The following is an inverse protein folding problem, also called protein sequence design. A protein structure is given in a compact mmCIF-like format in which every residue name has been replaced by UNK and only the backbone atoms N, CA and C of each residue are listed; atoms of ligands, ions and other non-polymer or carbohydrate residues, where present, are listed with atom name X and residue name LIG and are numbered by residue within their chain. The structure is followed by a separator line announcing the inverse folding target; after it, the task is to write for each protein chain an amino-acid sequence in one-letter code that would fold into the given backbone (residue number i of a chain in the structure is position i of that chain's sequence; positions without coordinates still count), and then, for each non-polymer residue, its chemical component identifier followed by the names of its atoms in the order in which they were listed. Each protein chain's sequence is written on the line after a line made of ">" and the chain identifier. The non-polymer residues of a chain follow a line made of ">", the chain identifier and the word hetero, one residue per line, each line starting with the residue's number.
data_IF_404742421447
#
_entry.id   IF_404742421447
#
_cell.length_a   1.000
_cell.length_b   1.000
_cell.length_c   1.000
_cell.angle_alpha   90.00
_cell.angle_beta   90.00
_cell.angle_gamma   90.00
#
_symmetry.space_group_name_H-M   'P 1'
#
loop_
_entity.id
_entity.type
_entity.pdbx_description
1 polymer ?
#
# COMPACT_ATOMS: atom_id res chain seq x y z
N UNK A 1 -28.58 55.76 -11.55
CA UNK A 1 -29.91 54.56 -11.40
C UNK A 1 -29.15 53.45 -12.35
N UNK A 2 -29.03 52.08 -11.82
CA UNK A 2 -28.55 50.79 -11.84
C UNK A 2 -29.40 49.83 -10.89
N UNK A 3 -29.81 48.89 -11.69
CA UNK A 3 -31.13 47.98 -10.44
C UNK A 3 -29.98 46.85 -9.59
N UNK A 4 -30.78 46.65 -7.95
CA UNK A 4 -29.94 45.51 -7.31
C UNK A 4 -30.87 44.46 -7.88
N UNK A 5 -30.00 43.77 -8.30
CA UNK A 5 -30.42 41.99 -8.46
C UNK A 5 -30.16 41.75 -7.49
N UNK A 6 -31.17 41.12 -6.47
CA UNK A 6 -31.17 39.98 -5.68
C UNK A 6 -31.25 38.52 -6.54
N UNK A 7 -30.36 37.59 -5.78
CA UNK A 7 -30.82 36.11 -6.28
C UNK A 7 -30.53 35.39 -4.87
N UNK A 8 -31.77 35.62 -4.03
CA UNK A 8 -31.66 34.12 -3.21
C UNK A 8 -31.57 32.85 -4.19
N UNK A 9 -30.78 32.06 -3.85
CA UNK A 9 -30.69 31.27 -4.56
C UNK A 9 -30.98 29.95 -3.17
N UNK A 10 -31.74 29.26 -3.42
CA UNK A 10 -32.24 27.97 -2.52
C UNK A 10 -32.14 26.30 -3.04
N UNK A 11 -30.59 26.47 -2.30
CA UNK A 11 -29.86 25.30 -2.15
C UNK A 11 -29.35 24.47 -0.98
N UNK A 12 -30.89 23.64 -1.53
CA UNK A 12 -31.08 22.87 -0.34
C UNK A 12 -29.61 21.39 -0.81
N UNK A 13 -28.70 21.77 0.07
CA UNK A 13 -27.84 20.44 0.37
C UNK A 13 -28.21 19.66 1.10
N UNK A 14 -28.44 18.17 0.64
CA UNK A 14 -29.02 16.81 1.08
C UNK A 14 -27.61 17.03 1.70
N UNK A 15 -27.85 16.95 3.31
CA UNK A 15 -26.79 15.81 3.98
C UNK A 15 -27.03 14.43 3.99
N UNK A 16 -26.26 13.92 2.90
CA UNK A 16 -25.97 12.40 3.60
C UNK A 16 -25.45 11.98 4.08
N UNK A 17 -26.43 11.36 5.36
CA UNK A 17 -25.58 11.03 6.77
C UNK A 17 -24.35 9.95 6.86
N UNK A 18 -23.69 9.80 7.54
CA UNK A 18 -22.74 8.82 7.46
C UNK A 18 -23.34 7.32 7.41
N UNK A 19 -24.48 6.94 7.59
CA UNK A 19 -25.18 5.74 7.51
C UNK A 19 -25.55 5.60 6.29
N UNK A 20 -25.68 6.81 5.22
CA UNK A 20 -26.45 6.30 3.92
C UNK A 20 -24.85 6.24 3.31
N UNK A 21 -23.87 6.76 3.65
CA UNK A 21 -22.62 6.61 2.86
C UNK A 21 -22.12 4.80 3.09
N UNK A 22 -22.00 4.60 4.01
CA UNK A 22 -21.24 3.19 4.90
C UNK A 22 -22.88 1.91 4.93
N UNK A 23 -23.88 2.37 3.93
CA UNK A 23 -25.38 1.44 3.35
C UNK A 23 -24.70 1.91 1.49
N UNK A 24 -24.28 3.04 1.26
CA UNK A 24 -24.06 2.34 -0.05
C UNK A 24 -22.57 1.85 -0.41
N UNK A 25 -22.05 1.78 0.20
CA UNK A 25 -20.64 0.72 0.27
C UNK A 25 -20.89 -0.43 0.63
N UNK A 26 -21.84 -0.94 1.42
CA UNK A 26 -21.71 -2.42 1.98
C UNK A 26 -23.12 -3.11 0.77
N UNK A 27 -23.79 -2.07 0.29
CA UNK A 27 -24.61 -2.50 -0.82
C UNK A 27 -23.60 -2.90 -2.32
N UNK A 28 -22.59 -2.42 -3.09
CA UNK A 28 -22.12 -2.32 -3.82
C UNK A 28 -21.18 -3.56 -3.57
N UNK A 29 -20.94 -4.13 -2.14
CA UNK A 29 -19.93 -5.22 -2.26
C UNK A 29 -21.07 -6.57 -1.91
N UNK A 30 -22.12 -6.30 -1.92
CA UNK A 30 -22.81 -7.61 -1.78
C UNK A 30 -23.68 -7.69 -3.33
N UNK A 31 -23.89 -6.50 -4.43
CA UNK A 31 -24.28 -6.46 -5.61
C UNK A 31 -23.01 -6.80 -6.59
N UNK A 32 -21.47 -6.95 -6.28
CA UNK A 32 -20.66 -7.57 -6.88
C UNK A 32 -20.90 -8.90 -6.38
N UNK A 33 -21.08 -9.63 -5.45
CA UNK A 33 -21.25 -10.82 -5.14
C UNK A 33 -22.47 -11.31 -6.01
N UNK A 34 -23.52 -10.76 -6.36
CA UNK A 34 -24.80 -11.36 -6.80
C UNK A 34 -25.06 -11.53 -8.16
N UNK A 35 -24.58 -10.92 -8.53
CA UNK A 35 -24.07 -11.03 -10.57
C UNK A 35 -23.29 -12.51 -11.06
N UNK A 36 -22.24 -12.96 -10.14
CA UNK A 36 -21.68 -13.93 -10.57
C UNK A 36 -23.13 -14.85 -10.33
N UNK A 37 -23.54 -15.35 -10.11
CA UNK A 37 -25.30 -16.40 -10.03
C UNK A 37 -25.99 -16.54 -10.70
N UNK A 38 -26.53 -15.86 -12.08
CA UNK A 38 -27.49 -15.49 -12.60
C UNK A 38 -27.06 -15.52 -14.23
N UNK A 39 -26.60 -16.11 -14.65
CA UNK A 39 -26.27 -16.05 -15.93
C UNK A 39 -26.27 -17.54 -17.23
N UNK A 40 -26.97 -18.56 -16.59
CA UNK A 40 -26.98 -19.64 -17.95
C UNK A 40 -28.19 -20.20 -17.48
N UNK A 41 -29.27 -19.88 -18.11
CA UNK A 41 -30.13 -20.62 -18.42
C UNK A 41 -30.35 -21.04 -19.99
N UNK A 42 -30.06 -22.07 -20.52
CA UNK A 42 -30.17 -22.24 -22.07
C UNK A 42 -31.06 -22.78 -22.99
N UNK A 43 -31.10 -23.22 -23.61
CA UNK A 43 -32.27 -23.88 -24.76
C UNK A 43 -31.27 -25.44 -25.35
N UNK A 44 -31.99 -26.03 -24.87
CA UNK A 44 -31.39 -27.69 -25.48
C UNK A 44 -31.45 -28.00 -26.68
N UNK A 45 -30.53 -28.72 -26.86
CA UNK A 45 -30.42 -30.04 -27.99
C UNK A 45 -29.48 -30.88 -27.75
N UNK A 46 -29.81 -32.33 -26.74
CA UNK A 46 -29.58 -33.95 -27.10
C UNK A 46 -28.22 -34.37 -26.81
N UNK A 47 -28.33 -35.23 -26.07
CA UNK A 47 -27.50 -36.76 -25.58
C UNK A 47 -26.26 -36.82 -26.09
N UNK A 48 -25.62 -37.32 -25.43
CA UNK A 48 -25.08 -38.85 -24.93
C UNK A 48 -24.26 -38.88 -23.94
N UNK A 49 -24.74 -40.03 -22.78
CA UNK A 49 -24.44 -40.60 -21.57
C UNK A 49 -22.85 -41.26 -21.63
N UNK A 50 -22.09 -40.77 -20.38
CA UNK A 50 -21.26 -41.67 -19.74
C UNK A 50 -20.82 -41.17 -18.64
N UNK A 51 -20.65 -41.72 -16.92
CA UNK A 51 -20.44 -41.53 -15.89
C UNK A 51 -20.03 -40.30 -15.07
N UNK A 52 -20.99 -40.31 -14.05
CA UNK A 52 -21.36 -39.63 -13.03
C UNK A 52 -19.63 -39.70 -11.89
N UNK A 53 -19.12 -38.73 -11.56
CA UNK A 53 -18.52 -38.70 -10.36
C UNK A 53 -18.37 -37.30 -9.79
N UNK A 54 -19.57 -37.06 -9.34
CA UNK A 54 -20.56 -35.77 -8.60
C UNK A 54 -19.58 -35.29 -7.22
N UNK A 55 -18.20 -35.03 -7.11
CA UNK A 55 -17.77 -34.09 -6.23
C UNK A 55 -17.80 -32.95 -6.36
N UNK A 56 -18.15 -32.83 -4.58
CA UNK A 56 -18.43 -31.15 -4.47
C UNK A 56 -17.23 -30.26 -5.15
N UNK A 57 -17.86 -29.35 -5.94
CA UNK A 57 -16.84 -28.15 -6.48
C UNK A 57 -16.24 -27.56 -5.20
N UNK A 58 -15.56 -28.18 -4.58
CA UNK A 58 -14.46 -27.25 -3.98
C UNK A 58 -13.76 -26.76 -4.68
N UNK A 59 -13.32 -25.56 -4.85
CA UNK A 59 -12.93 -24.56 -5.78
C UNK A 59 -11.67 -24.51 -4.65
N UNK A 60 -10.66 -25.39 -5.96
CA UNK A 60 -9.22 -25.97 -5.60
C UNK A 60 -8.82 -24.20 -5.36
N UNK A 61 -8.06 -24.21 -3.88
CA UNK A 61 -7.18 -23.33 -3.76
C UNK A 61 -6.11 -23.48 -4.50
N UNK A 62 -5.80 -22.85 -5.85
CA UNK A 62 -4.28 -22.80 -7.15
C UNK A 62 -3.65 -22.95 -6.39
N UNK A 63 -2.72 -21.94 -5.48
CA UNK A 63 -1.60 -22.11 -4.84
C UNK A 63 -1.45 -22.45 -3.22
N UNK A 64 -0.22 -23.12 -2.74
CA UNK A 64 0.10 -23.05 -1.33
C UNK A 64 1.54 -22.09 -0.65
N UNK A 65 1.45 -21.28 0.09
CA UNK A 65 2.48 -20.72 0.34
C UNK A 65 2.44 -20.64 2.37
N UNK A 66 3.24 -21.34 3.04
CA UNK A 66 3.94 -21.39 4.41
C UNK A 66 3.82 -19.75 4.71
N UNK A 67 4.53 -18.99 4.11
CA UNK A 67 4.62 -17.61 4.51
C UNK A 67 3.64 -16.96 4.73
N UNK A 68 2.40 -17.22 3.61
CA UNK A 68 1.15 -16.29 3.71
C UNK A 68 0.37 -16.91 4.94
N UNK A 69 0.78 -18.22 4.99
CA UNK A 69 -0.41 -18.66 5.75
C UNK A 69 -0.22 -18.49 7.10
N UNK A 70 1.27 -18.38 7.55
CA UNK A 70 1.99 -17.69 8.55
C UNK A 70 1.79 -16.02 8.89
N UNK A 71 2.37 -15.26 7.79
CA UNK A 71 1.64 -14.12 8.10
C UNK A 71 0.59 -13.85 8.50
N UNK A 72 -0.72 -14.17 7.23
CA UNK A 72 -1.90 -13.98 7.90
C UNK A 72 -2.63 -14.46 9.34
N UNK A 73 -1.93 -15.66 9.87
CA UNK A 73 -2.10 -15.90 11.18
C UNK A 73 -2.09 -14.99 12.52
N UNK A 74 -0.35 -14.50 12.28
CA UNK A 74 0.04 -13.32 12.74
C UNK A 74 -0.93 -11.97 12.74
N UNK A 75 -1.10 -11.51 11.97
CA UNK A 75 -2.04 -10.43 11.59
C UNK A 75 -3.47 -10.82 11.89
N UNK A 76 -3.77 -11.53 11.81
CA UNK A 76 -5.44 -11.82 11.93
C UNK A 76 -5.44 -11.92 14.03
N UNK A 77 -4.56 -12.60 14.27
CA UNK A 77 -3.99 -12.79 15.86
C UNK A 77 -3.95 -11.63 16.87
N UNK A 78 -3.38 -10.62 15.67
CA UNK A 78 -2.41 -9.58 16.83
C UNK A 78 -4.06 -8.39 16.58
N UNK A 79 -4.76 -8.94 15.68
CA UNK A 79 -6.14 -7.33 15.05
C UNK A 79 -6.62 -8.02 16.29
N UNK A 80 -7.23 -9.43 16.60
CA UNK A 80 -7.96 -9.77 17.55
C UNK A 80 -7.69 -9.44 19.18
N UNK A 81 -6.52 -9.59 19.06
CA UNK A 81 -6.15 -9.19 20.44
C UNK A 81 -5.79 -8.17 20.40
N UNK A 82 -5.61 -7.24 19.69
CA UNK A 82 -5.58 -5.87 19.69
C UNK A 82 -7.21 -4.94 19.95
N UNK A 83 -8.50 -4.93 19.44
CA UNK A 83 -9.06 -5.36 19.30
C UNK A 83 -10.00 -5.44 20.84
N UNK A 84 -9.59 -6.73 21.75
CA UNK A 84 -9.94 -7.09 22.87
C UNK A 84 -9.28 -6.87 23.97
N UNK A 85 -8.42 -5.79 23.64
CA UNK A 85 -7.20 -4.94 24.59
C UNK A 85 -7.79 -3.68 24.66
N UNK A 86 -8.19 -3.21 23.86
CA UNK A 86 -8.23 -1.61 23.12
C UNK A 86 -6.71 -1.11 22.86
N UNK A 87 -6.16 -1.86 22.09
CA UNK A 87 -4.47 -1.14 22.26
C UNK A 87 -4.59 -0.23 21.22
N UNK A 88 -3.78 0.82 21.61
CA UNK A 88 -3.51 2.26 20.87
C UNK A 88 -2.73 1.39 19.48
N UNK A 89 -1.75 0.48 19.82
CA UNK A 89 -0.97 -0.04 18.35
C UNK A 89 -1.57 -0.96 17.76
N UNK A 90 -1.86 -0.23 16.30
CA UNK A 90 -2.20 -1.30 15.56
C UNK A 90 -2.13 -2.37 14.23
N UNK A 91 -0.65 -1.66 14.58
CA UNK A 91 0.47 -2.40 13.80
C UNK A 91 1.53 -3.79 13.53
N UNK A 92 0.62 -4.87 13.24
CA UNK A 92 1.05 -6.13 13.04
C UNK A 92 2.87 -6.27 13.24
N UNK A 93 2.97 -7.08 14.24
CA UNK A 93 5.09 -7.31 13.85
C UNK A 93 5.67 -7.98 13.45
N UNK A 94 5.48 -7.37 12.09
CA UNK A 94 5.84 -8.11 10.79
C UNK A 94 7.00 -7.43 10.04
N UNK A 95 7.53 -8.01 9.77
CA UNK A 95 8.70 -6.97 8.79
C UNK A 95 8.65 -7.85 7.11
N UNK A 96 8.28 -6.85 6.27
CA UNK A 96 7.83 -7.35 5.05
C UNK A 96 9.27 -7.00 4.06
N UNK A 97 10.14 -7.55 3.82
CA UNK A 97 11.14 -7.31 2.42
C UNK A 97 10.98 -7.94 0.96
N UNK A 98 11.17 -7.51 -0.18
CA UNK A 98 10.84 -8.16 -1.20
C UNK A 98 12.17 -8.25 -2.09
N UNK A 99 11.77 -9.67 -2.96
CA UNK A 99 13.12 -9.70 -3.70
C UNK A 99 12.91 -10.84 -4.58
N UNK A 100 12.61 -10.06 -5.89
CA UNK A 100 12.15 -10.74 -6.63
C UNK A 100 13.11 -11.24 -7.87
N UNK A 101 12.79 -12.00 -8.33
CA UNK A 101 13.83 -12.33 -9.52
C UNK A 101 14.09 -13.97 -9.28
N UNK A 102 15.17 -14.42 -10.30
CA UNK A 102 15.59 -16.13 -9.83
C UNK A 102 16.80 -15.87 -9.55
N UNK A 103 17.67 -14.56 -9.31
CA UNK A 103 18.76 -14.70 -8.28
C UNK A 103 18.76 -14.54 -7.14
N UNK A 104 19.60 -15.32 -6.02
CA UNK A 104 19.96 -15.14 -5.48
C UNK A 104 19.76 -13.99 -4.16
N UNK A 105 19.25 -14.04 -3.29
CA UNK A 105 19.45 -12.74 -2.03
C UNK A 105 20.93 -12.55 -1.92
N UNK A 106 21.36 -11.16 -2.43
CA UNK A 106 22.73 -10.69 -2.58
C UNK A 106 23.21 -10.82 -1.18
N UNK A 107 24.38 -10.59 -1.35
CA UNK A 107 25.52 -10.68 0.17
C UNK A 107 25.61 -9.04 0.46
N UNK A 108 25.40 -8.12 -0.50
CA UNK A 108 25.30 -6.78 -0.29
C UNK A 108 24.43 -5.99 0.63
N UNK A 109 23.11 -7.18 0.78
CA UNK A 109 21.94 -6.53 1.12
C UNK A 109 21.97 -7.19 2.34
N UNK A 110 22.92 -8.32 2.73
CA UNK A 110 22.67 -9.07 4.04
C UNK A 110 22.96 -8.07 5.62
N UNK A 111 24.10 -7.19 5.60
CA UNK A 111 23.71 -6.18 6.60
C UNK A 111 22.37 -5.63 6.34
N UNK A 112 22.18 -4.91 5.67
CA UNK A 112 20.37 -4.41 5.68
C UNK A 112 19.66 -5.02 6.27
N UNK A 113 19.56 -6.52 5.79
CA UNK A 113 18.79 -8.13 6.27
C UNK A 113 18.59 -7.99 7.73
N UNK A 114 20.01 -8.51 7.74
CA UNK A 114 20.36 -8.59 9.45
C UNK A 114 19.91 -7.71 10.64
N UNK A 115 19.97 -6.09 9.88
CA UNK A 115 19.80 -4.89 10.80
C UNK A 115 18.49 -4.75 11.12
N UNK A 116 17.24 -5.58 10.35
CA UNK A 116 15.86 -5.69 10.80
C UNK A 116 15.68 -7.08 11.89
N UNK A 117 16.31 -7.76 11.29
CA UNK A 117 16.02 -9.17 12.15
C UNK A 117 16.62 -8.85 13.42
N UNK A 118 18.03 -8.39 13.43
CA UNK A 118 18.89 -8.21 14.95
C UNK A 118 18.20 -7.28 15.70
N UNK A 119 17.51 -6.26 14.99
CA UNK A 119 17.17 -4.66 16.26
C UNK A 119 15.67 -5.10 16.59
N UNK A 120 14.69 -5.84 15.94
CA UNK A 120 13.59 -6.78 16.46
C UNK A 120 13.17 -7.85 16.16
N UNK A 121 13.59 -8.42 17.41
CA UNK A 121 14.36 -10.25 17.72
C UNK A 121 12.46 -10.57 18.32
N UNK A 122 11.45 -9.34 18.44
CA UNK A 122 9.65 -10.09 18.65
C UNK A 122 8.76 -9.83 17.30
N UNK A 123 9.63 -9.52 16.29
CA UNK A 123 9.13 -9.19 15.03
C UNK A 123 9.05 -10.30 14.35
N UNK A 124 8.14 -10.82 13.51
CA UNK A 124 8.11 -12.12 12.15
C UNK A 124 9.01 -11.26 10.82
N UNK A 125 10.27 -11.54 10.30
CA UNK A 125 10.62 -11.47 9.07
C UNK A 125 10.54 -12.27 8.14
N UNK A 126 9.26 -11.20 7.16
CA UNK A 126 8.97 -12.08 5.83
C UNK A 126 9.73 -11.68 4.60
N UNK A 127 10.63 -12.22 4.10
CA UNK A 127 11.30 -12.29 3.08
C UNK A 127 10.25 -12.66 1.72
N UNK A 128 9.76 -12.13 0.93
CA UNK A 128 8.99 -12.23 -0.79
C UNK A 128 9.50 -12.85 -1.27
N UNK A 129 9.10 -14.02 -2.14
CA UNK A 129 9.91 -14.40 -3.29
C UNK A 129 8.83 -14.87 -3.94
N UNK A 130 9.20 -14.93 -5.88
CA UNK A 130 8.18 -15.40 -6.86
C UNK A 130 6.93 -15.91 -6.37
N UNK A 131 7.11 -17.06 -6.30
CA UNK A 131 6.05 -17.83 -5.68
C UNK A 131 5.22 -17.06 -4.46
N UNK A 132 5.68 -17.24 -3.67
CA UNK A 132 4.69 -16.36 -2.70
C UNK A 132 4.23 -14.96 -3.29
N UNK A 133 4.76 -14.71 -4.26
CA UNK A 133 4.05 -13.44 -4.89
C UNK A 133 3.31 -13.34 -5.61
N UNK A 134 3.05 -14.68 -6.72
CA UNK A 134 2.20 -15.21 -7.44
C UNK A 134 0.88 -15.99 -6.77
N UNK A 135 0.97 -16.50 -5.59
CA UNK A 135 0.24 -16.86 -4.67
C UNK A 135 -0.71 -16.01 -3.73
N UNK A 136 0.42 -15.02 -3.64
CA UNK A 136 -0.78 -13.92 -2.87
C UNK A 136 -1.92 -12.79 -3.93
N UNK A 137 -0.88 -12.91 -5.04
CA UNK A 137 -2.01 -12.17 -6.45
C UNK A 137 -3.27 -13.19 -6.63
N UNK A 138 -3.29 -14.31 -6.82
CA UNK A 138 -3.67 -15.05 -7.16
C UNK A 138 -5.22 -15.29 -5.68
N UNK A 139 -4.75 -15.36 -4.95
CA UNK A 139 -5.58 -15.49 -3.53
C UNK A 139 -6.46 -14.28 -3.23
N UNK A 140 -5.87 -13.15 -3.34
CA UNK A 140 -5.97 -11.36 -2.78
C UNK A 140 -6.48 -10.86 -4.04
N UNK A 141 -5.83 -10.61 -5.21
CA UNK A 141 -6.12 -9.86 -6.15
C UNK A 141 -5.92 -10.37 -7.05
N UNK A 142 -6.75 -10.92 -7.66
CA UNK A 142 -7.72 -12.44 -8.84
C UNK A 142 -7.55 -10.94 -10.17
N UNK A 143 -7.95 -10.10 -9.87
CA UNK A 143 -8.61 -8.95 -11.03
C UNK A 143 -7.16 -8.32 -11.32
N UNK A 144 -5.98 -8.27 -10.56
CA UNK A 144 -4.34 -7.75 -10.99
C UNK A 144 -3.59 -8.74 -11.26
N UNK A 145 -4.26 -10.10 -11.44
CA UNK A 145 -3.36 -11.23 -12.37
C UNK A 145 -2.75 -10.71 -13.92
N UNK A 146 -3.81 -9.80 -14.69
CA UNK A 146 -3.11 -9.38 -16.07
C UNK A 146 -2.80 -8.35 -15.73
N UNK A 147 -2.58 -7.66 -14.85
CA UNK A 147 -2.06 -6.32 -14.51
C UNK A 147 -0.63 -6.50 -14.27
N UNK A 148 -0.49 -7.45 -13.40
CA UNK A 148 1.00 -7.48 -12.92
C UNK A 148 2.00 -8.51 -13.88
N UNK A 149 1.74 -9.44 -14.89
CA UNK A 149 2.01 -9.44 -16.28
C UNK A 149 2.60 -8.85 -17.52
N UNK A 150 1.34 -7.73 -17.54
CA UNK A 150 1.58 -6.21 -18.00
C UNK A 150 2.54 -5.45 -17.67
N UNK A 151 3.01 -5.40 -16.29
CA UNK A 151 4.14 -4.25 -15.99
C UNK A 151 5.38 -4.95 -16.28
N UNK A 152 5.78 -4.42 -17.15
CA UNK A 152 7.21 -5.10 -18.02
C UNK A 152 8.41 -4.78 -17.13
N UNK A 153 8.65 -3.44 -16.19
CA UNK A 153 9.83 -3.65 -15.33
C UNK A 153 9.62 -4.09 -13.53
N UNK A 154 10.71 -4.64 -12.96
CA UNK A 154 10.55 -5.28 -11.67
C UNK A 154 10.22 -4.38 -10.61
N UNK A 155 10.62 -2.89 -10.81
CA UNK A 155 10.35 -2.08 -9.90
C UNK A 155 9.03 -1.58 -9.95
N UNK A 156 8.28 -1.45 -10.86
CA UNK A 156 7.12 -1.58 -11.32
C UNK A 156 6.30 -2.27 -10.46
N UNK A 157 6.37 -3.70 -10.52
CA UNK A 157 6.24 -4.69 -9.65
C UNK A 157 6.53 -4.59 -8.38
N UNK A 158 7.80 -4.52 -7.80
CA UNK A 158 7.88 -3.99 -6.41
C UNK A 158 7.27 -2.91 -5.69
N UNK A 159 7.29 -1.91 -6.53
CA UNK A 159 5.86 -1.25 -5.92
C UNK A 159 4.21 -1.22 -5.27
N UNK A 160 4.16 -1.59 -6.42
CA UNK A 160 2.79 -2.58 -6.60
C UNK A 160 2.37 -3.70 -5.02
N UNK A 161 3.62 -4.32 -5.01
CA UNK A 161 3.59 -5.16 -4.92
C UNK A 161 3.94 -4.97 -2.92
N UNK A 162 4.33 -3.87 -2.66
CA UNK A 162 4.75 -3.23 -0.78
C UNK A 162 3.18 -3.11 -0.84
N UNK A 163 2.67 -1.91 -1.77
CA UNK A 163 1.26 -1.90 -1.26
C UNK A 163 0.25 -3.08 -1.18
N UNK A 164 0.42 -3.59 -1.97
CA UNK A 164 -0.59 -5.34 -1.62
C UNK A 164 -0.57 -5.95 -0.32
N UNK A 165 1.16 -6.06 -0.01
CA UNK A 165 1.47 -6.69 0.85
C UNK A 165 0.77 -6.00 2.49
N UNK A 166 1.07 -4.54 2.12
CA UNK A 166 0.24 -3.96 3.76
C UNK A 166 -0.76 -3.96 4.10
N UNK A 167 -1.45 -3.59 2.11
CA UNK A 167 -2.97 -3.29 2.44
C UNK A 167 -3.39 -4.76 3.16
N UNK A 168 -2.74 -6.13 2.91
CA UNK A 168 -3.51 -7.84 3.12
C UNK A 168 -3.03 -8.17 4.66
N UNK A 169 -1.62 -8.23 4.69
CA UNK A 169 -1.07 -8.25 6.28
C UNK A 169 -0.89 -7.04 7.32
N UNK A 170 -1.11 -5.66 6.67
CA UNK A 170 -0.74 -4.72 7.52
C UNK A 170 1.21 -4.74 7.36
N UNK A 171 1.53 -4.99 8.92
CA UNK A 171 3.14 -4.56 9.53
C UNK A 171 3.86 -3.39 8.68
N UNK A 172 5.00 -3.80 8.72
CA UNK A 172 6.17 -2.40 8.14
C UNK A 172 6.88 -3.36 6.75
N UNK A 173 6.87 -2.42 5.79
CA UNK A 173 7.33 -2.79 5.26
C UNK A 173 8.55 -2.22 4.78
N UNK A 174 9.53 -2.18 4.05
CA UNK A 174 10.89 -1.84 3.73
C UNK A 174 11.78 -2.47 2.66
N UNK A 175 12.35 -2.14 1.37
CA UNK A 175 13.03 -1.85 0.69
C UNK A 175 14.44 -2.41 1.05
N UNK A 176 14.87 -3.87 0.35
CA UNK A 176 15.99 -4.71 1.15
C UNK A 176 17.51 -3.96 1.24
N UNK A 177 17.74 -2.91 0.44
CA UNK A 177 18.33 -1.68 0.50
C UNK A 177 18.80 -0.59 1.90
N UNK A 178 18.30 -0.78 2.73
CA UNK A 178 17.53 -0.17 3.84
C UNK A 178 18.36 -0.57 4.97
N UNK A 179 18.63 0.22 5.82
CA UNK A 179 19.32 0.29 7.03
C UNK A 179 18.48 0.38 8.72
N UNK A 180 18.07 -0.59 9.41
CA UNK A 180 17.35 -0.30 10.29
C UNK A 180 18.10 0.39 11.81
N UNK A 181 18.03 1.08 11.43
CA UNK A 181 19.08 2.30 12.79
C UNK A 181 18.70 1.54 13.83
N UNK A 182 17.52 1.43 14.20
CA UNK A 182 16.73 1.37 15.43
C UNK A 182 15.44 0.23 15.12
N UNK A 183 15.21 -0.43 16.85
CA UNK A 183 14.09 -0.71 17.03
C UNK A 183 13.07 -0.46 16.68
N UNK A 184 11.96 -1.08 15.88
CA UNK A 184 10.48 -0.53 14.79
C UNK A 184 9.80 0.07 16.53
N UNK A 185 10.06 -0.69 17.68
CA UNK A 185 8.97 -0.10 19.10
C UNK A 185 9.52 1.03 19.52
N UNK A 186 11.00 1.34 19.30
CA UNK A 186 11.06 2.70 19.32
C UNK A 186 11.22 3.93 18.36
N UNK A 187 10.87 3.39 17.21
CA UNK A 187 9.96 4.82 16.25
C UNK A 187 9.26 5.39 16.90
N UNK A 188 8.87 7.09 16.62
CA UNK A 188 7.70 8.07 17.03
C UNK A 188 6.66 7.54 16.70
N UNK A 189 5.72 7.23 17.54
CA UNK A 189 4.26 6.77 17.43
C UNK A 189 3.42 7.94 18.19
N UNK A 190 2.16 8.00 17.16
CA UNK A 190 1.02 8.41 18.38
C UNK A 190 0.06 7.39 18.07
N UNK A 191 -0.55 7.72 19.54
CA UNK A 191 -1.93 6.56 19.84
C UNK A 191 -3.11 6.58 18.34
N UNK A 192 -3.83 5.90 18.05
CA UNK A 192 -4.59 5.52 16.77
C UNK A 192 -4.18 5.18 15.47
N UNK A 193 -2.58 5.81 15.33
CA UNK A 193 -1.57 5.72 14.00
C UNK A 193 -2.31 4.22 13.50
N UNK A 194 -2.98 4.28 12.52
CA UNK A 194 -3.31 3.25 11.87
C UNK A 194 -2.76 2.71 10.33
N UNK A 195 -2.11 4.16 9.63
CA UNK A 195 -0.43 4.06 8.52
C UNK A 195 0.36 4.59 8.79
N UNK A 196 1.49 4.25 8.83
CA UNK A 196 2.78 5.36 9.08
C UNK A 196 3.43 5.37 7.51
N UNK A 197 3.66 6.57 7.23
CA UNK A 197 4.63 6.93 6.12
C UNK A 197 5.27 7.92 6.83
N UNK A 198 6.78 8.26 5.66
CA UNK A 198 7.71 9.10 5.92
C UNK A 198 7.78 10.39 4.83
N UNK A 199 8.39 11.41 5.35
CA UNK A 199 8.44 12.23 3.61
C UNK A 199 9.64 12.18 3.37
N UNK A 200 10.09 11.85 2.63
CA UNK A 200 11.73 11.57 1.58
C UNK A 200 11.68 12.69 1.12
N UNK A 201 11.26 13.82 0.64
CA UNK A 201 12.00 15.11 0.37
C UNK A 201 10.73 16.24 0.39
N UNK A 202 11.26 17.07 0.68
CA UNK A 202 10.86 18.55 0.84
C UNK A 202 11.64 20.05 0.59
N UNK A 203 11.11 19.85 -0.92
CA UNK A 203 11.90 21.30 -1.15
C UNK A 203 10.59 22.48 -1.59
N UNK A 204 9.58 22.83 -0.93
CA UNK A 204 8.91 23.68 -1.13
C UNK A 204 9.72 25.27 -0.83
N UNK A 205 10.32 25.08 -0.21
CA UNK A 205 11.44 26.35 -0.10
C UNK A 205 12.36 26.70 -1.21
N UNK A 206 12.38 25.44 -2.67
CA UNK A 206 13.35 26.04 -3.32
C UNK A 206 12.27 26.23 -4.71
N UNK A 207 12.56 27.30 -5.50
CA UNK A 207 11.98 28.31 -6.48
C UNK A 207 12.27 26.79 -7.69
N UNK A 208 13.17 26.32 -7.68
CA UNK A 208 13.92 25.06 -8.52
C UNK A 208 13.66 24.02 -8.61
N UNK A 209 12.83 23.49 -7.67
CA UNK A 209 12.53 22.34 -7.38
C UNK A 209 12.46 21.23 -8.59
N UNK A 210 11.79 21.25 -9.37
CA UNK A 210 11.57 21.10 -10.69
C UNK A 210 12.59 20.54 -11.16
N UNK A 211 14.14 20.66 -10.65
CA UNK A 211 15.19 20.44 -11.72
C UNK A 211 15.61 19.10 -10.86
N UNK A 212 14.78 18.75 -9.64
CA UNK A 212 15.64 17.91 -8.61
C UNK A 212 14.81 16.52 -9.10
N UNK A 213 15.45 15.72 -8.41
CA UNK A 213 15.45 14.25 -8.84
C UNK A 213 14.10 13.62 -8.23
N UNK A 214 12.86 14.30 -7.72
CA UNK A 214 11.96 14.35 -7.66
C UNK A 214 11.05 14.62 -8.19
N UNK A 215 9.45 14.01 -8.14
CA UNK A 215 8.38 13.74 -8.35
C UNK A 215 7.41 14.68 -7.91
N UNK A 216 7.94 15.28 -6.48
CA UNK A 216 7.08 16.06 -6.06
C UNK A 216 7.68 17.13 -5.04
N UNK A 217 7.38 18.59 -4.81
CA UNK A 217 7.79 19.43 -4.35
C UNK A 217 7.84 19.17 -2.84
N UNK A 218 7.02 18.18 -2.04
CA UNK A 218 6.93 17.59 -1.15
C UNK A 218 6.68 15.65 -1.52
N UNK A 219 7.94 14.98 -1.35
CA UNK A 219 7.58 13.66 -1.89
C UNK A 219 7.43 12.96 -0.68
N UNK A 220 6.19 11.76 -0.55
CA UNK A 220 6.08 10.31 0.61
C UNK A 220 7.17 9.61 0.03
N UNK A 221 8.61 9.08 1.27
CA UNK A 221 8.62 7.63 1.14
C UNK A 221 8.13 6.85 0.73
N UNK A 222 8.37 5.44 -0.06
CA UNK A 222 7.54 4.57 -0.97
C UNK A 222 8.54 3.19 0.03
N UNK A 223 9.43 3.38 0.06
CA UNK A 223 10.90 2.51 0.61
C UNK A 223 10.72 2.04 1.73
N UNK A 224 9.97 2.40 2.61
CA UNK A 224 9.20 1.96 3.97
C UNK A 224 8.24 2.65 4.42
N UNK A 225 7.19 1.65 4.58
CA UNK A 225 5.66 1.91 5.19
C UNK A 225 5.27 0.96 6.24
N UNK A 226 4.12 1.41 6.83
CA UNK A 226 3.79 0.57 7.81
C UNK A 226 2.24 0.67 8.04
N UNK A 227 1.38 -0.41 8.33
CA UNK A 227 0.04 0.03 8.22
C UNK A 227 -0.68 -1.22 8.93
N UNK A 228 -1.55 -0.99 9.74
CA UNK A 228 -2.92 -1.82 9.89
C UNK A 228 -3.47 -2.49 8.49
N UNK A 229 -3.63 -4.16 8.47
CA UNK A 229 -4.50 -4.54 7.49
C UNK A 229 -5.46 -3.71 7.32
N UNK A 230 -5.81 -3.98 5.90
CA UNK A 230 -7.09 -2.89 5.21
C UNK A 230 -7.26 -1.53 5.00
N UNK A 231 -5.76 -0.74 5.37
CA UNK A 231 -6.26 0.54 5.52
C UNK A 231 -6.26 1.27 4.36
N UNK A 232 -7.51 2.42 3.86
CA UNK A 232 -8.00 2.81 2.64
C UNK A 232 -6.77 3.30 1.86
N UNK A 233 -5.63 3.97 2.15
CA UNK A 233 -4.40 4.35 1.83
C UNK A 233 -4.35 3.78 0.91
N UNK A 234 -3.66 2.41 0.61
CA UNK A 234 -3.05 1.31 0.16
C UNK A 234 -4.36 0.61 -1.25
N UNK A 235 -5.43 0.57 -0.37
CA UNK A 235 -6.67 0.30 -1.18
C UNK A 235 -6.84 1.11 -2.66
N UNK A 236 -6.59 2.41 -2.10
CA UNK A 236 -6.68 3.88 -3.17
C UNK A 236 -5.08 3.65 -4.44
N UNK A 237 -4.09 3.33 -3.50
CA UNK A 237 -2.95 2.92 -4.41
C UNK A 237 -2.80 2.24 -5.16
N UNK A 238 -3.38 0.86 -4.78
CA UNK A 238 -3.84 -0.42 -5.35
C UNK A 238 -4.60 0.07 -6.55
N UNK A 239 -5.93 0.46 -6.48
CA UNK A 239 -7.31 1.01 -7.10
C UNK A 239 -6.63 2.15 -8.47
N UNK A 240 -5.90 2.96 -8.22
CA UNK A 240 -5.34 3.96 -9.12
C UNK A 240 -4.48 3.22 -10.01
N UNK A 241 -3.24 2.61 -9.76
CA UNK A 241 -2.31 1.70 -10.44
C UNK A 241 -3.16 0.52 -11.27
N UNK A 242 -4.34 -0.22 -10.83
CA UNK A 242 -4.89 -0.77 -11.50
C UNK A 242 -5.62 0.03 -12.81
N UNK A 243 -6.27 1.10 -12.21
CA UNK A 243 -7.00 1.88 -13.15
C UNK A 243 -6.14 2.59 -14.58
N UNK A 244 -5.00 2.94 -14.39
CA UNK A 244 -4.27 3.92 -15.13
C UNK A 244 -3.56 2.43 -15.88
N UNK A 245 -2.86 0.80 -15.33
CA UNK A 245 -2.35 0.33 -16.35
C UNK A 245 -3.35 0.00 -16.96
N UNK A 246 -4.85 -0.45 -17.02
CA UNK A 246 -5.88 -1.19 -17.72
C UNK A 246 -6.02 0.10 -18.94
N UNK A 247 -5.67 1.27 -19.12
CA UNK A 247 -5.81 2.36 -19.21
C UNK A 247 -4.80 2.47 -20.53
N UNK A 248 -3.61 2.11 -20.31
CA UNK A 248 -2.27 2.06 -20.98
C UNK A 248 -2.41 1.14 -21.69
N UNK A 249 -1.26 0.20 -22.60
CA UNK A 249 -0.80 -0.64 -23.55
C UNK A 249 0.61 -0.92 -22.89
N UNK A 250 0.97 -2.15 -22.87
CA UNK A 250 2.30 -2.76 -21.95
C UNK A 250 3.43 -1.79 -22.26
N UNK A 251 3.23 -1.21 -23.60
CA UNK A 251 4.61 -0.50 -24.29
C UNK A 251 4.61 1.15 -23.30
N UNK A 252 3.59 1.23 -23.48
CA UNK A 252 2.96 2.62 -22.89
C UNK A 252 3.46 2.96 -21.40
N UNK A 253 3.22 1.68 -20.73
CA UNK A 253 3.42 1.35 -19.34
C UNK A 253 5.51 1.37 -19.03
N UNK A 254 5.89 0.74 -20.23
CA UNK A 254 7.32 0.60 -20.23
C UNK A 254 7.84 1.65 -20.18
N UNK A 255 7.22 3.04 -20.96
CA UNK A 255 8.00 4.45 -21.25
C UNK A 255 7.71 5.28 -20.39
N UNK A 256 6.77 4.82 -19.14
CA UNK A 256 6.53 5.93 -18.46
C UNK A 256 7.29 5.86 -17.16
N UNK A 257 7.49 7.13 -16.67
CA UNK A 257 8.31 7.38 -15.53
C UNK A 257 7.54 6.51 -14.21
N UNK A 258 8.66 5.61 -13.79
CA UNK A 258 8.38 4.52 -12.63
C UNK A 258 7.95 5.83 -11.74
N UNK A 259 8.45 6.39 -11.23
CA UNK A 259 8.23 7.29 -9.84
C UNK A 259 6.91 7.92 -10.04
N UNK A 260 6.17 8.43 -11.35
CA UNK A 260 4.71 8.42 -11.84
C UNK A 260 3.63 7.37 -11.71
N UNK A 261 4.11 6.60 -12.08
CA UNK A 261 3.35 5.39 -12.07
C UNK A 261 3.04 4.30 -10.90
N UNK A 262 3.64 4.31 -9.92
CA UNK A 262 3.97 3.26 -9.37
C UNK A 262 4.85 3.59 -7.86
N UNK A 263 5.48 4.61 -7.83
CA UNK A 263 6.29 5.15 -7.22
C UNK A 263 5.89 5.80 -6.55
N UNK A 264 7.30 6.76 -5.71
CA UNK A 264 7.10 7.85 -4.77
C UNK A 264 5.89 9.18 -5.17
N UNK A 265 6.09 9.57 -6.40
CA UNK A 265 5.42 10.61 -7.28
C UNK A 265 4.01 10.59 -7.13
N UNK A 266 3.59 8.73 -7.65
CA UNK A 266 2.33 8.53 -7.97
C UNK A 266 1.70 8.48 -5.98
N UNK A 267 2.45 7.93 -5.56
CA UNK A 267 1.99 7.52 -4.04
C UNK A 267 1.73 8.41 -3.28
N UNK A 268 2.81 9.58 -3.32
CA UNK A 268 2.59 11.43 -2.65
C UNK A 268 1.30 11.67 -3.24
N UNK A 269 0.35 11.65 -4.17
CA UNK A 269 -0.65 11.80 -4.47
C UNK A 269 -1.76 11.11 -4.08
N UNK A 270 -1.47 9.74 -3.98
CA UNK A 270 -2.39 8.77 -3.07
C UNK A 270 -2.87 9.60 -1.70
N UNK A 271 -1.45 10.03 -1.02
CA UNK A 271 -1.77 10.09 0.91
C UNK A 271 -2.19 11.65 0.92
N UNK A 272 -1.87 12.71 -0.58
CA UNK A 272 -2.58 13.59 -0.42
C UNK A 272 -4.16 13.51 -0.66
N UNK A 273 -4.30 13.01 -1.56
CA UNK A 273 -5.65 12.64 -1.68
C UNK A 273 -6.37 12.48 -0.62
N UNK A 274 -5.91 11.22 -0.05
CA UNK A 274 -6.30 10.76 1.95
C UNK A 274 -6.87 11.98 3.03
N UNK A 275 -5.02 12.54 2.76
CA UNK A 275 -5.30 13.61 3.67
C UNK A 275 -6.68 14.73 3.14
N UNK A 276 -6.79 15.27 1.96
CA UNK A 276 -7.47 15.95 1.62
C UNK A 276 -8.97 15.30 1.87
N UNK A 277 -9.36 14.16 2.09
CA UNK A 277 -10.81 13.95 2.38
C UNK A 277 -11.09 14.10 3.98
N UNK A 278 -10.35 14.17 4.94
CA UNK A 278 -9.82 14.84 6.26
C UNK A 278 -10.13 16.09 6.63
N UNK A 279 -9.76 17.05 5.16
CA UNK A 279 -9.59 18.70 5.40
C UNK A 279 -8.03 18.99 5.33
N UNK A 280 -7.25 18.10 5.41
CA UNK A 280 -5.55 18.26 5.12
C UNK A 280 -5.08 18.22 4.03
N UNK A 281 -4.36 18.98 3.62
CA UNK A 281 -3.36 19.54 2.15
C UNK A 281 -1.65 19.56 2.76
N UNK A 282 -1.62 19.84 1.03
CA UNK A 282 -0.25 20.51 1.04
C UNK A 282 0.31 21.08 2.15
N UNK A 283 0.19 22.28 2.73
CA UNK A 283 0.70 22.96 3.24
C UNK A 283 0.14 22.55 5.35
N UNK A 284 -0.13 21.03 5.25
CA UNK A 284 0.32 20.11 6.59
C UNK A 284 1.70 19.74 6.67
N UNK A 285 2.15 19.51 5.54
CA UNK A 285 3.44 18.42 5.51
C UNK A 285 4.91 19.67 5.27
N UNK A 286 4.53 20.88 5.21
CA UNK A 286 5.46 21.55 4.56
C UNK A 286 6.29 22.18 5.55
N UNK A 287 7.24 21.86 5.88
CA UNK A 287 8.29 22.39 7.22
C UNK A 287 7.85 21.21 8.66
N UNK A 288 7.51 20.45 8.00
CA UNK A 288 7.38 19.71 9.39
C UNK A 288 8.06 18.78 10.04
N UNK A 289 8.52 19.03 11.02
CA UNK A 289 9.62 18.85 12.30
C UNK A 289 9.09 17.33 13.57
N UNK A 290 7.81 17.19 13.57
CA UNK A 290 7.52 16.03 14.71
C UNK A 290 6.62 15.37 13.55
N UNK A 291 6.35 14.16 13.95
CA UNK A 291 5.30 13.38 13.50
C UNK A 291 4.17 13.81 14.30
N UNK A 292 3.35 13.96 12.88
CA UNK A 292 2.34 13.97 12.78
C UNK A 292 1.12 13.44 12.33
N UNK A 293 -0.39 13.20 13.14
CA UNK A 293 -1.00 12.21 12.66
C UNK A 293 -2.09 13.30 12.41
N UNK A 294 -2.61 12.86 11.04
CA UNK A 294 -3.67 13.18 9.86
C UNK A 294 -5.20 12.20 9.72
N UNK A 295 -6.31 12.35 10.68
CA UNK A 295 -6.79 11.39 10.58
C UNK A 295 -6.43 9.93 11.63
N UNK A 296 -6.10 9.14 10.59
CA UNK A 296 -5.23 7.80 11.28
C UNK A 296 -4.38 7.62 10.53
N UNK A 297 -3.34 8.45 9.51
CA UNK A 297 -2.30 8.79 8.75
C UNK A 297 -1.11 9.16 10.03
N UNK A 298 -0.06 8.55 10.05
CA UNK A 298 0.80 9.40 10.81
C UNK A 298 1.80 9.32 10.05
N UNK A 299 2.51 11.05 9.24
CA UNK A 299 3.53 11.32 9.09
C UNK A 299 4.53 11.40 9.43
N UNK A 300 5.67 10.46 9.23
CA UNK A 300 6.69 11.01 9.98
C UNK A 300 7.81 12.03 9.13
N UNK A 301 8.24 13.05 9.80
CA UNK A 301 9.26 13.98 9.24
C UNK A 301 10.60 13.50 8.44
N UNK A 302 11.05 14.33 7.90
CA UNK A 302 12.15 13.97 6.82
C UNK A 302 13.47 13.31 7.67
N UNK A 303 14.07 13.64 8.83
CA UNK A 303 15.39 13.28 9.48
C UNK A 303 14.87 11.62 10.52
N UNK A 304 13.53 11.11 10.18
CA UNK A 304 13.38 10.16 11.10
C UNK A 304 13.47 9.23 9.85
N UNK A 305 12.82 9.12 8.49
CA UNK A 305 13.22 7.97 7.02
C UNK A 305 14.09 8.69 6.43
N UNK A 306 15.80 8.50 6.49
CA UNK A 306 16.68 9.13 6.16
C UNK A 306 17.62 8.56 5.07
N UNK A 307 17.72 9.44 3.88
CA UNK A 307 18.41 9.05 2.70
C UNK A 307 19.79 10.05 2.44
N UNK A 308 19.36 10.86 3.20
CA UNK A 308 21.02 11.72 2.56
C UNK A 308 21.77 12.31 4.72
N UNK A 309 21.56 11.51 5.54
CA UNK A 309 21.87 11.94 6.63
C UNK A 309 21.31 13.34 7.52
N UNK A 310 19.88 13.65 6.73
CA UNK A 310 19.56 14.69 6.78
C UNK A 310 18.65 15.11 8.66
N UNK A 311 19.10 15.34 9.48
CA UNK A 311 18.74 15.90 10.88
C UNK A 311 19.62 14.78 11.99
N UNK A 312 19.22 15.03 13.15
CA UNK A 312 19.96 14.45 14.30
C UNK A 312 20.18 13.28 13.90
N UNK A 313 20.85 12.56 14.23
CA UNK A 313 21.71 11.20 14.11
C UNK A 313 20.62 9.85 14.68
N UNK A 314 20.23 10.85 15.98
CA UNK A 314 19.44 10.33 17.16
C UNK A 314 18.36 10.39 17.11
N UNK A 315 17.83 10.82 15.86
CA UNK A 315 16.57 10.90 15.67
C UNK A 315 15.98 9.72 13.94
N UNK A 316 17.26 9.82 13.73
CA UNK A 316 17.29 8.54 12.56
C UNK A 316 16.40 7.35 12.81
N UNK A 317 15.55 6.71 12.09
CA UNK A 317 15.42 5.22 12.07
C UNK A 317 15.40 4.43 11.44
N UNK A 318 15.41 4.92 10.22
CA UNK A 318 15.87 3.97 9.07
C UNK A 318 16.94 4.84 7.89
N UNK A 319 17.74 4.28 7.43
CA UNK A 319 18.50 4.75 6.50
C UNK A 319 18.44 3.67 4.85
N UNK A 320 17.85 4.77 3.93
CA UNK A 320 18.14 4.31 2.63
C UNK A 320 19.74 4.36 1.67
N UNK A 321 20.01 3.25 1.89
CA UNK A 321 21.15 3.21 0.92
C UNK A 321 21.76 3.28 -0.57
N UNK A 322 20.09 3.66 -1.89
CA UNK A 322 19.72 3.69 -2.66
C UNK A 322 21.20 2.58 -3.70
N UNK A 323 20.63 1.05 -3.11
CA UNK A 323 21.63 0.26 -3.61
C UNK A 323 21.14 -0.57 -5.15
N UNK A 324 19.71 0.12 -5.33
CA UNK A 324 19.05 -0.13 -6.51
C UNK A 324 18.60 -1.66 -6.56
N UNK A 325 18.41 -2.28 -5.57
CA UNK A 325 17.82 -3.25 -5.50
C UNK A 325 17.16 -4.36 -6.32
N UNK A 326 16.21 -3.06 -7.02
CA UNK A 326 15.32 -4.16 -8.16
C UNK A 326 15.49 -3.83 -9.12
N UNK A 327 17.19 -3.36 -9.56
CA UNK A 327 18.01 -4.04 -10.97
C UNK A 327 18.33 -5.51 -11.51
N UNK A 328 17.77 -5.94 -11.46
CA UNK A 328 18.37 -7.55 -11.59
C UNK A 328 18.61 -7.80 -13.23
#
# INVERSE_FOLDING_TARGET
>A
MRPSFSTENAGGKLKLSRRALLVGLFLWTLLSAFFFFRGASGRHSKRNSVSDSSGPLTGRISCSSTLIETVQNISQSFMLKAQESKSENLLPPIIHQVWLGDKPFPETFLQSQKSFIEQNPDFYYALWRDDDVNCLIERFFPALVPIWTKLPRTILRADLLRYMIIFTFGGFYSDTDTLCLRPIRSWPKVPDARAVVGLEAEFSHLPNWRDMIVSRQIQVSVWTLASSPLHPLYAMAIQGIFINSTRMSKDEIGWTDVMEMTGPGYFTDVVLRYMQSFGYGFVNLSGMTKPTLFNDLLVQPLHVFRWEDRGPKEEGCIRHLFGQSWRK
#
